data_IF_979845345019
#
_entry.id   IF_979845345019
#
_cell.length_a   1.000
_cell.length_b   1.000
_cell.length_c   1.000
_cell.angle_alpha   90.00
_cell.angle_beta   90.00
_cell.angle_gamma   90.00
#
_symmetry.space_group_name_H-M   'P 1'
#
loop_
_entity.id
_entity.type
_entity.pdbx_description
1 polymer ?
#
# COMPACT_ATOMS: atom_id res chain seq x y z
N UNK A 1 -2.89 -15.36 -39.57
CA UNK A 1 -1.76 -16.05 -39.36
C UNK A 1 -0.34 -15.82 -38.53
N UNK A 2 -0.02 -15.74 -37.52
CA UNK A 2 1.25 -16.01 -37.01
C UNK A 2 2.63 -14.87 -37.68
N UNK A 3 3.52 -14.45 -37.31
CA UNK A 3 4.90 -14.38 -37.84
C UNK A 3 5.35 -15.56 -38.17
N UNK A 4 4.92 -16.23 -39.12
CA UNK A 4 5.28 -17.84 -39.65
C UNK A 4 6.51 -18.24 -39.24
N UNK A 5 7.59 -17.61 -38.52
CA UNK A 5 9.00 -17.55 -38.61
C UNK A 5 9.70 -17.58 -37.26
N UNK A 6 8.38 -17.38 -36.27
CA UNK A 6 9.23 -17.13 -34.81
C UNK A 6 10.04 -16.30 -34.34
N UNK A 7 10.62 -16.28 -33.24
CA UNK A 7 11.46 -15.63 -32.83
C UNK A 7 13.34 -15.87 -33.61
N UNK A 8 13.91 -14.50 -34.49
CA UNK A 8 15.10 -15.01 -35.32
C UNK A 8 16.21 -14.64 -34.67
N UNK A 9 16.18 -13.97 -33.32
CA UNK A 9 17.20 -13.52 -32.44
C UNK A 9 16.65 -12.98 -31.22
N UNK A 10 17.11 -13.86 -29.87
CA UNK A 10 16.89 -12.47 -28.60
C UNK A 10 18.64 -12.72 -28.48
N UNK A 11 18.72 -11.54 -27.39
CA UNK A 11 19.79 -11.67 -26.71
C UNK A 11 18.95 -10.92 -25.24
N UNK A 12 19.95 -11.42 -24.12
CA UNK A 12 19.47 -10.63 -22.85
C UNK A 12 20.62 -9.33 -22.74
N UNK A 13 20.24 -8.57 -22.51
CA UNK A 13 21.36 -7.77 -22.28
C UNK A 13 21.75 -7.32 -20.87
N UNK A 14 22.56 -7.81 -19.97
CA UNK A 14 22.85 -7.35 -18.68
C UNK A 14 23.58 -5.93 -18.72
N UNK A 15 22.98 -5.48 -17.22
CA UNK A 15 22.94 -4.45 -16.99
C UNK A 15 24.59 -3.37 -16.72
N UNK A 16 25.22 -4.60 -16.81
CA UNK A 16 26.75 -3.99 -16.70
C UNK A 16 27.44 -3.95 -18.12
N UNK A 17 26.87 -3.93 -19.57
CA UNK A 17 27.60 -3.90 -20.28
C UNK A 17 26.11 -2.52 -21.50
N UNK A 18 27.33 -1.68 -21.25
CA UNK A 18 26.97 -0.64 -22.26
C UNK A 18 26.56 -1.47 -23.57
N UNK A 19 24.77 -0.88 -23.68
CA UNK A 19 24.40 -1.76 -24.71
C UNK A 19 24.66 -0.97 -25.81
N UNK A 20 25.74 -1.15 -26.69
CA UNK A 20 25.90 -0.88 -28.24
C UNK A 20 24.92 -1.26 -29.09
N UNK A 21 23.45 -0.10 -29.15
CA UNK A 21 22.76 -0.77 -30.43
C UNK A 21 22.88 -0.41 -31.32
N UNK A 22 24.31 0.00 -31.92
CA UNK A 22 24.92 -0.14 -33.52
C UNK A 22 25.61 -1.29 -33.53
N UNK A 23 26.29 -1.96 -33.24
CA UNK A 23 26.52 -3.19 -32.86
C UNK A 23 25.51 -4.22 -33.27
N UNK A 24 24.57 -4.66 -32.01
CA UNK A 24 23.08 -5.16 -32.46
C UNK A 24 22.60 -5.00 -33.58
N UNK A 25 22.21 -3.93 -34.19
CA UNK A 25 21.87 -3.54 -35.73
C UNK A 25 23.02 -4.35 -36.67
N UNK A 26 24.41 -3.69 -36.48
CA UNK A 26 25.58 -4.47 -37.31
C UNK A 26 25.33 -5.64 -37.68
N UNK A 27 25.02 -6.35 -36.59
CA UNK A 27 24.78 -8.21 -36.13
C UNK A 27 23.77 -8.44 -37.00
N UNK A 28 22.89 -7.86 -37.13
CA UNK A 28 21.15 -8.24 -37.67
C UNK A 28 21.54 -7.54 -39.26
N UNK A 29 22.07 -7.23 -39.56
CA UNK A 29 22.15 -6.46 -41.17
C UNK A 29 21.36 -7.73 -42.04
N UNK A 30 22.09 -8.95 -42.07
CA UNK A 30 22.33 -9.95 -42.75
C UNK A 30 20.76 -10.55 -42.78
N UNK A 31 20.26 -10.58 -41.99
CA UNK A 31 19.36 -11.35 -41.04
C UNK A 31 17.55 -10.46 -41.98
N UNK A 32 17.13 -9.13 -42.01
CA UNK A 32 16.82 -8.19 -41.82
C UNK A 32 16.33 -8.34 -43.50
N UNK A 33 17.70 -8.35 -44.54
CA UNK A 33 17.48 -8.80 -45.90
C UNK A 33 16.59 -9.66 -46.63
N UNK A 34 16.49 -10.47 -45.79
CA UNK A 34 15.44 -11.30 -46.46
C UNK A 34 13.70 -11.55 -45.50
N UNK A 35 13.67 -10.84 -44.97
CA UNK A 35 12.52 -10.84 -44.16
C UNK A 35 11.48 -10.42 -44.99
N UNK A 36 10.27 -10.54 -44.63
CA UNK A 36 8.90 -9.58 -45.62
C UNK A 36 8.49 -8.56 -44.81
N UNK A 37 8.02 -7.43 -44.82
CA UNK A 37 8.05 -6.27 -44.04
C UNK A 37 7.07 -6.75 -42.54
N UNK A 38 7.40 -6.46 -41.40
CA UNK A 38 6.51 -6.68 -40.51
C UNK A 38 5.17 -5.97 -40.50
N UNK A 39 4.21 -6.70 -40.60
CA UNK A 39 2.95 -6.25 -40.49
C UNK A 39 2.81 -5.26 -38.55
N UNK A 40 3.13 -4.41 -38.88
CA UNK A 40 3.07 -3.00 -38.02
C UNK A 40 2.78 -1.81 -38.32
N UNK A 41 1.08 -1.58 -37.53
CA UNK A 41 1.22 0.05 -37.81
C UNK A 41 1.13 1.04 -36.88
N UNK A 42 1.43 0.76 -35.66
CA UNK A 42 1.97 1.26 -34.52
C UNK A 42 2.42 0.51 -33.59
N UNK A 43 2.97 0.76 -32.33
CA UNK A 43 3.57 0.42 -31.49
C UNK A 43 3.83 1.27 -30.29
N UNK A 44 3.57 0.53 -28.88
CA UNK A 44 3.70 1.68 -27.55
C UNK A 44 4.44 0.52 -26.60
N UNK A 45 5.01 0.99 -25.61
CA UNK A 45 5.46 0.55 -24.31
C UNK A 45 4.68 -0.04 -23.38
N UNK A 46 4.52 -0.85 -22.55
CA UNK A 46 3.39 -1.46 -21.66
C UNK A 46 4.25 -0.76 -20.36
N UNK A 47 3.22 -0.50 -19.06
CA UNK A 47 4.18 -0.27 -17.71
C UNK A 47 5.01 -1.51 -17.09
N UNK A 48 4.39 -2.70 -18.15
CA UNK A 48 4.74 -3.91 -17.29
C UNK A 48 6.31 -4.09 -18.06
N UNK A 49 6.85 -3.06 -18.89
CA UNK A 49 8.05 -4.01 -19.83
C UNK A 49 7.58 -4.47 -21.05
N UNK A 50 6.66 -4.28 -21.71
CA UNK A 50 6.05 -5.12 -22.84
C UNK A 50 6.29 -4.20 -24.41
N UNK A 51 6.05 -5.00 -25.04
CA UNK A 51 5.86 -4.33 -26.74
C UNK A 51 4.29 -4.27 -26.74
N UNK A 52 3.39 -3.15 -27.43
CA UNK A 52 2.20 -2.97 -27.74
C UNK A 52 2.16 -3.23 -29.34
N UNK A 53 1.58 -3.56 -30.28
CA UNK A 53 2.11 -3.80 -31.71
C UNK A 53 0.08 -3.77 -32.13
N UNK A 54 0.51 -2.82 -32.95
CA UNK A 54 -0.94 -2.94 -33.57
C UNK A 54 -0.33 -3.06 -35.19
N UNK A 55 -1.12 -4.61 -35.92
CA UNK A 55 -1.06 -4.47 -37.23
C UNK A 55 -1.86 -3.50 -38.05
N UNK A 56 -1.50 -3.53 -39.19
CA UNK A 56 -2.18 -3.01 -40.57
C UNK A 56 -3.27 -3.34 -40.75
N UNK A 57 -3.69 -4.49 -39.86
CA UNK A 57 -5.59 -5.55 -39.97
C UNK A 57 -5.99 -4.84 -39.19
N UNK A 58 -5.54 -4.11 -37.85
CA UNK A 58 -6.10 -3.31 -36.68
C UNK A 58 -6.05 -4.52 -35.36
N UNK A 59 -5.49 -5.35 -35.33
CA UNK A 59 -5.10 -6.54 -34.23
C UNK A 59 -4.14 -6.02 -33.50
N UNK A 60 -4.48 -6.33 -32.34
CA UNK A 60 -3.54 -5.87 -30.93
C UNK A 60 -2.91 -6.82 -30.19
N UNK A 61 -1.16 -6.63 -30.31
CA UNK A 61 -0.81 -7.84 -29.73
C UNK A 61 0.48 -7.65 -28.59
N UNK A 62 0.96 -8.26 -28.17
CA UNK A 62 1.53 -7.86 -26.88
C UNK A 62 2.82 -8.85 -26.90
N UNK A 63 4.13 -8.53 -26.93
CA UNK A 63 5.44 -8.98 -27.16
C UNK A 63 6.13 -8.65 -25.84
N UNK A 64 6.22 -9.52 -24.83
CA UNK A 64 6.78 -9.40 -23.50
C UNK A 64 8.20 -9.64 -23.53
N UNK A 65 8.84 -9.39 -22.64
CA UNK A 65 10.05 -9.42 -22.40
C UNK A 65 11.32 -10.32 -23.03
N UNK A 66 10.43 -11.81 -22.69
CA UNK A 66 11.06 -12.88 -23.19
C UNK A 66 10.81 -13.09 -24.61
N UNK A 67 10.17 -12.49 -24.84
CA UNK A 67 9.66 -12.92 -26.71
C UNK A 67 8.54 -13.34 -26.64
N UNK A 68 7.55 -13.77 -25.30
CA UNK A 68 6.23 -14.16 -25.60
C UNK A 68 5.30 -13.06 -26.83
N UNK A 69 4.85 -14.00 -27.46
CA UNK A 69 3.51 -12.69 -28.25
C UNK A 69 2.40 -13.04 -28.20
N UNK A 70 1.57 -12.43 -27.23
CA UNK A 70 -0.30 -12.77 -27.03
C UNK A 70 -1.16 -11.85 -27.47
N UNK A 71 -2.52 -12.36 -28.13
CA UNK A 71 -3.31 -11.47 -28.96
C UNK A 71 -3.94 -10.97 -27.67
N UNK A 72 -4.31 -9.85 -27.94
CA UNK A 72 -4.63 -9.01 -27.01
C UNK A 72 -6.35 -8.55 -27.13
N UNK A 73 -6.69 -7.72 -28.67
CA UNK A 73 -7.90 -7.47 -29.14
C UNK A 73 -8.01 -6.76 -30.35
N UNK A 74 -9.28 -7.03 -31.13
CA UNK A 74 -8.98 -6.79 -32.46
C UNK A 74 -9.58 -5.43 -32.82
N UNK A 75 -9.00 -4.40 -33.03
CA UNK A 75 -9.94 -3.52 -34.04
C UNK A 75 -10.91 -3.37 -34.40
N UNK A 76 -11.87 -2.89 -34.31
CA UNK A 76 -13.30 -2.26 -35.26
C UNK A 76 -12.99 -1.50 -36.54
N UNK A 77 -12.91 -2.05 -37.43
CA UNK A 77 -13.07 -0.92 -38.45
C UNK A 77 -12.02 -1.20 -40.14
N UNK A 78 -11.71 -2.99 -39.95
CA UNK A 78 -10.96 -3.51 -41.13
C UNK A 78 -9.71 -2.54 -41.24
N UNK A 79 -8.96 -2.85 -42.23
CA UNK A 79 -7.46 -2.35 -42.43
C UNK A 79 -7.10 -0.98 -42.28
N UNK A 80 -6.42 -0.64 -41.07
CA UNK A 80 -5.54 0.60 -40.69
C UNK A 80 -5.30 1.32 -41.94
N UNK A 81 -5.47 2.46 -42.40
CA UNK A 81 -4.73 3.37 -44.09
C UNK A 81 -3.75 3.66 -42.90
N UNK A 82 -2.20 3.93 -43.97
CA UNK A 82 -1.12 4.53 -43.85
C UNK A 82 -1.23 5.52 -42.95
N UNK A 83 -0.79 6.14 -41.84
CA UNK A 83 -0.80 7.28 -41.34
C UNK A 83 -2.02 7.25 -40.57
N UNK A 84 -3.31 6.94 -40.58
CA UNK A 84 -4.04 6.70 -39.53
C UNK A 84 -4.11 7.27 -38.17
N UNK A 85 -3.53 8.16 -37.49
CA UNK A 85 -3.46 8.01 -35.87
C UNK A 85 -4.09 6.82 -35.01
N UNK A 86 -3.47 6.30 -34.67
CA UNK A 86 -3.98 5.37 -33.30
C UNK A 86 -2.53 5.70 -32.32
N UNK A 87 -3.61 5.52 -31.13
CA UNK A 87 -2.96 5.98 -29.91
C UNK A 87 -2.99 4.48 -28.88
N UNK A 88 -1.83 4.21 -28.28
CA UNK A 88 -1.92 3.32 -27.40
C UNK A 88 -1.29 3.71 -26.15
N UNK A 89 -2.14 3.10 -24.88
CA UNK A 89 -1.54 3.65 -23.78
C UNK A 89 -1.90 2.43 -22.54
N UNK A 90 -1.18 2.45 -21.66
CA UNK A 90 -1.44 1.25 -20.33
C UNK A 90 -1.86 2.29 -19.73
N UNK A 91 -2.79 1.90 -18.53
CA UNK A 91 -3.34 2.45 -17.20
C UNK A 91 -4.08 0.91 -16.51
N UNK A 92 -2.74 0.40 -15.54
CA UNK A 92 -2.08 -0.42 -14.95
C UNK A 92 -3.01 -2.02 -15.40
N UNK A 93 -4.16 -2.75 -15.31
CA UNK A 93 -4.46 -3.68 -16.03
C UNK A 93 -5.61 -2.95 -17.58
N UNK A 94 -5.68 -2.09 -17.48
CA UNK A 94 -6.64 -1.62 -18.74
C UNK A 94 -5.65 -1.03 -19.79
N UNK A 95 -5.88 -1.39 -21.54
CA UNK A 95 -5.46 -1.01 -22.85
C UNK A 95 -6.35 -0.03 -22.93
N UNK A 96 -5.71 1.54 -23.00
CA UNK A 96 -6.52 2.37 -24.08
C UNK A 96 -6.03 2.79 -25.51
N UNK A 97 -7.09 2.57 -26.11
CA UNK A 97 -6.77 2.45 -27.82
C UNK A 97 -7.51 3.68 -28.32
N UNK A 98 -6.94 4.69 -28.97
CA UNK A 98 -7.67 5.71 -29.83
C UNK A 98 -7.31 5.51 -31.12
N UNK A 99 -8.29 5.29 -32.13
CA UNK A 99 -8.54 4.60 -33.45
C UNK A 99 -9.65 5.94 -33.91
N UNK A 100 -9.32 7.02 -34.74
CA UNK A 100 -10.39 7.52 -35.54
C UNK A 100 -11.55 7.88 -34.44
N UNK A 101 -10.67 8.63 -33.65
CA UNK A 101 -12.09 9.36 -32.54
C UNK A 101 -12.72 8.24 -31.59
N UNK A 102 -12.74 7.03 -31.44
CA UNK A 102 -12.99 6.14 -31.16
C UNK A 102 -12.26 5.94 -30.13
N UNK A 103 -12.85 5.58 -28.60
CA UNK A 103 -11.47 5.39 -27.67
C UNK A 103 -12.15 3.88 -27.03
N UNK A 104 -11.63 3.01 -27.35
CA UNK A 104 -11.34 1.81 -26.81
C UNK A 104 -10.89 1.39 -25.43
N UNK A 105 -11.33 0.52 -24.23
CA UNK A 105 -10.67 0.31 -23.04
C UNK A 105 -10.77 -1.01 -23.65
N UNK A 106 -9.97 -1.64 -23.36
CA UNK A 106 -9.83 -3.18 -23.16
C UNK A 106 -8.79 -3.85 -21.80
N UNK A 107 -9.69 -4.90 -21.68
CA UNK A 107 -8.90 -5.27 -19.96
C UNK A 107 -7.43 -5.87 -20.86
N UNK A 108 -6.60 -6.03 -20.21
CA UNK A 108 -5.41 -6.71 -21.08
C UNK A 108 -4.88 -7.83 -20.56
N UNK A 109 -5.58 -8.60 -19.46
CA UNK A 109 -5.16 -9.89 -18.73
C UNK A 109 -6.50 -10.79 -19.95
N UNK A 110 -7.90 -10.16 -19.71
CA UNK A 110 -9.06 -11.46 -20.55
C UNK A 110 -8.89 -11.29 -21.84
N UNK A 111 -8.25 -9.96 -22.80
CA UNK A 111 -9.02 -9.34 -23.89
C UNK A 111 -10.15 -8.69 -24.34
N UNK A 112 -10.63 -8.32 -22.88
CA UNK A 112 -12.43 -8.12 -23.29
C UNK A 112 -12.21 -6.43 -22.99
N UNK A 113 -13.41 -5.91 -24.59
CA UNK A 113 -13.68 -4.45 -24.33
C UNK A 113 -14.26 -4.44 -23.28
N UNK A 114 -13.72 -3.26 -22.25
CA UNK A 114 -14.73 -3.18 -21.29
C UNK A 114 -15.54 -1.98 -21.83
N UNK A 115 -15.72 -0.82 -22.15
CA UNK A 115 -15.74 0.43 -23.06
C UNK A 115 -15.53 0.63 -24.21
N UNK A 116 -16.33 1.21 -24.94
CA UNK A 116 -16.31 1.82 -26.32
C UNK A 116 -16.58 3.23 -26.03
N UNK A 117 -16.32 4.13 -26.76
CA UNK A 117 -16.72 5.56 -26.33
C UNK A 117 -16.38 6.56 -27.66
N UNK A 118 -17.66 6.80 -28.67
CA UNK A 118 -17.16 7.42 -29.36
C UNK A 118 -16.59 9.11 -28.92
N UNK A 119 -15.67 9.62 -29.08
CA UNK A 119 -15.28 10.85 -29.04
C UNK A 119 -16.22 11.90 -29.69
N UNK A 120 -16.52 13.08 -29.27
CA UNK A 120 -16.98 14.04 -30.23
C UNK A 120 -16.21 15.02 -31.00
N UNK A 121 -14.44 14.62 -30.51
CA UNK A 121 -13.43 15.34 -31.25
C UNK A 121 -12.83 14.24 -32.04
N UNK A 122 -12.02 14.68 -33.03
CA UNK A 122 -11.02 14.06 -34.57
C UNK A 122 -10.44 13.98 -33.66
N UNK A 123 -9.25 14.43 -33.31
CA UNK A 123 -8.12 14.13 -32.53
C UNK A 123 -8.33 14.41 -31.00
N UNK A 124 -7.96 13.62 -30.39
CA UNK A 124 -7.76 13.15 -29.05
C UNK A 124 -6.33 12.70 -28.50
N UNK A 125 -5.35 13.03 -28.02
CA UNK A 125 -4.20 13.05 -27.11
C UNK A 125 -4.45 12.49 -25.70
N UNK A 126 -4.10 11.18 -25.30
CA UNK A 126 -3.75 10.49 -24.37
C UNK A 126 -2.52 11.17 -23.16
N UNK A 127 -2.98 11.41 -22.53
CA UNK A 127 -1.84 12.37 -21.34
C UNK A 127 -1.01 11.18 -20.06
N UNK A 128 0.03 11.41 -20.25
CA UNK A 128 0.42 10.81 -18.89
C UNK A 128 0.42 11.88 -17.62
N UNK A 129 -0.24 10.93 -16.48
CA UNK A 129 -0.61 11.72 -15.42
C UNK A 129 0.57 11.38 -14.63
N UNK A 130 1.34 12.29 -13.86
CA UNK A 130 2.60 12.20 -13.29
C UNK A 130 2.07 12.29 -11.47
N UNK A 131 0.79 11.60 -11.24
CA UNK A 131 0.27 11.19 -10.13
C UNK A 131 -0.68 10.56 -10.12
N UNK A 132 -1.46 10.41 -10.53
CA UNK A 132 -2.49 9.56 -10.51
C UNK A 132 -2.31 8.42 -11.36
N UNK A 133 -1.97 7.29 -11.09
CA UNK A 133 -1.21 6.37 -12.12
C UNK A 133 -2.31 5.57 -12.48
N UNK A 134 -3.62 5.72 -12.00
CA UNK A 134 -4.58 5.01 -12.93
C UNK A 134 -6.01 5.98 -13.85
N UNK A 135 -5.77 7.45 -14.11
CA UNK A 135 -6.72 8.09 -14.49
C UNK A 135 -6.69 8.61 -15.65
N UNK A 136 -7.72 8.39 -16.76
CA UNK A 136 -7.15 8.25 -18.01
C UNK A 136 -7.49 9.95 -18.38
N UNK A 137 -6.54 10.50 -18.41
CA UNK A 137 -6.50 11.80 -19.71
C UNK A 137 -6.39 11.70 -20.69
N UNK A 138 -7.33 12.80 -20.92
CA UNK A 138 -7.73 13.09 -22.91
C UNK A 138 -7.35 15.01 -22.74
N UNK A 139 -6.29 15.10 -23.59
CA UNK A 139 -5.77 16.11 -24.19
C UNK A 139 -6.74 16.77 -25.44
N UNK A 140 -7.63 17.36 -25.60
CA UNK A 140 -8.46 17.51 -26.74
C UNK A 140 -8.10 19.32 -27.51
N UNK A 141 -8.47 20.39 -28.23
CA UNK A 141 -8.20 20.93 -28.49
C UNK A 141 -9.29 21.84 -27.76
N UNK A 142 -9.78 21.52 -27.03
CA UNK A 142 -11.01 22.52 -26.15
C UNK A 142 -10.28 22.12 -24.48
N UNK A 143 -9.34 21.44 -24.54
CA UNK A 143 -8.64 21.43 -22.82
C UNK A 143 -8.51 19.76 -22.51
N UNK A 144 -8.20 20.00 -21.41
CA UNK A 144 -7.98 18.39 -21.19
C UNK A 144 -8.86 17.65 -19.99
N UNK A 145 -9.71 16.56 -20.39
CA UNK A 145 -10.49 15.89 -19.74
C UNK A 145 -10.66 14.49 -19.54
N UNK A 146 -10.66 14.56 -18.36
CA UNK A 146 -10.64 12.54 -17.69
C UNK A 146 -12.09 12.01 -17.99
N UNK A 147 -11.88 10.74 -17.97
CA UNK A 147 -12.02 9.68 -18.73
C UNK A 147 -13.27 9.56 -17.36
N UNK A 148 -14.31 8.50 -17.03
CA UNK A 148 -14.97 8.03 -15.86
C UNK A 148 -15.74 7.27 -17.35
N UNK A 149 -15.87 5.15 -16.74
CA UNK A 149 -16.96 4.65 -16.79
C UNK A 149 -18.04 4.82 -16.94
N UNK A 150 -18.42 4.35 -17.92
CA UNK A 150 -19.98 4.67 -18.10
C UNK A 150 -21.05 3.67 -16.93
N UNK A 151 -21.46 4.33 -15.90
CA UNK A 151 -22.38 3.33 -15.37
C UNK A 151 -23.26 2.60 -16.21
N UNK A 152 -23.16 1.44 -15.34
CA UNK A 152 -24.09 0.11 -16.43
C UNK A 152 -25.47 0.56 -16.25
N UNK A 153 -26.06 0.36 -17.01
CA UNK A 153 -27.57 1.08 -16.88
C UNK A 153 -27.99 0.06 -16.25
N UNK A 154 -29.00 0.16 -14.98
CA UNK A 154 -29.91 0.02 -14.57
C UNK A 154 -29.74 -1.43 -13.78
N UNK A 155 -28.85 -1.62 -12.68
CA UNK A 155 -28.59 -2.21 -11.20
C UNK A 155 -28.64 -1.89 -10.28
N UNK A 156 -29.78 -1.36 -9.50
CA UNK A 156 -29.47 -1.01 -8.59
C UNK A 156 -29.30 -2.11 -6.96
N UNK A 157 -28.15 -2.96 -7.54
CA UNK A 157 -27.35 -3.67 -6.90
C UNK A 157 -25.98 -3.47 -7.03
N UNK A 158 -25.20 -3.35 -5.60
CA UNK A 158 -23.77 -3.10 -5.50
C UNK A 158 -23.66 -4.37 -6.28
N UNK A 159 -22.24 -4.44 -6.58
CA UNK A 159 -21.38 -5.44 -7.22
C UNK A 159 -21.41 -6.72 -6.01
N UNK A 160 -22.01 -7.86 -6.58
CA UNK A 160 -22.50 -8.88 -5.72
C UNK A 160 -20.95 -9.20 -5.04
N UNK A 161 -19.92 -9.14 -5.80
CA UNK A 161 -18.42 -10.21 -5.34
C UNK A 161 -17.84 -9.16 -4.11
N UNK A 162 -17.57 -7.90 -3.51
CA UNK A 162 -17.69 -7.30 -2.55
C UNK A 162 -18.03 -7.22 -1.26
N UNK A 163 -19.75 -7.18 -1.43
CA UNK A 163 -20.58 -7.60 -0.57
C UNK A 163 -19.92 -9.13 -0.01
N UNK A 164 -19.74 -10.23 -0.98
CA UNK A 164 -19.91 -11.43 -0.45
C UNK A 164 -18.12 -11.41 -0.12
N UNK A 165 -17.31 -10.63 -0.36
CA UNK A 165 -15.81 -10.90 0.35
C UNK A 165 -15.83 -10.35 1.55
N UNK A 166 -16.39 -9.70 1.88
CA UNK A 166 -16.08 -8.79 2.89
C UNK A 166 -17.14 -9.94 4.52
N UNK A 167 -17.91 -10.87 3.69
CA UNK A 167 -18.48 -11.97 4.35
C UNK A 167 -17.61 -12.95 4.59
N UNK A 168 -16.92 -13.31 3.65
CA UNK A 168 -16.12 -14.37 3.45
C UNK A 168 -14.95 -14.64 4.35
N UNK A 169 -14.09 -12.95 4.27
CA UNK A 169 -12.93 -12.23 5.49
C UNK A 169 -13.61 -12.70 6.91
N UNK A 170 -14.65 -12.16 6.86
CA UNK A 170 -15.41 -12.37 8.55
C UNK A 170 -15.55 -14.00 8.63
N UNK A 171 -15.88 -14.55 8.01
CA UNK A 171 -15.81 -15.98 8.33
C UNK A 171 -14.65 -16.42 8.58
N UNK A 172 -13.71 -16.02 7.87
CA UNK A 172 -12.46 -17.00 8.24
C UNK A 172 -12.02 -16.46 9.20
N UNK A 173 -11.88 -15.29 9.46
CA UNK A 173 -11.17 -14.19 10.97
C UNK A 173 -12.40 -14.89 12.01
N UNK A 174 -13.31 -15.21 12.49
CA UNK A 174 -14.46 -15.51 13.35
C UNK A 174 -14.09 -17.37 13.15
N UNK A 175 -13.70 -18.03 12.48
CA UNK A 175 -13.71 -19.14 12.16
C UNK A 175 -11.74 -19.87 12.93
N UNK A 176 -11.10 -19.03 12.69
CA UNK A 176 -9.88 -18.83 13.26
C UNK A 176 -10.07 -18.50 14.41
N UNK A 177 -10.68 -17.75 15.11
CA UNK A 177 -10.78 -17.46 16.75
C UNK A 177 -11.80 -18.44 17.74
N UNK A 178 -12.79 -19.46 16.88
CA UNK A 178 -13.90 -20.17 17.14
C UNK A 178 -13.25 -21.74 18.12
N UNK A 179 -13.85 -21.82 18.96
CA UNK A 179 -13.56 -23.05 19.56
C UNK A 179 -14.31 -23.98 19.29
N UNK A 180 -15.76 -23.57 18.57
CA UNK A 180 -16.27 -24.25 17.69
C UNK A 180 -15.65 -25.22 16.78
N UNK A 181 -16.25 -26.72 16.69
CA UNK A 181 -15.92 -27.04 15.39
C UNK A 181 -16.69 -26.88 13.97
N UNK A 182 -17.94 -26.36 14.57
CA UNK A 182 -18.97 -26.07 13.13
C UNK A 182 -18.37 -25.01 12.58
N UNK A 183 -18.54 -25.60 11.57
CA UNK A 183 -18.46 -24.22 10.00
C UNK A 183 -18.81 -23.02 10.01
N UNK A 184 -18.39 -22.06 10.39
CA UNK A 184 -19.11 -20.47 9.98
C UNK A 184 -19.17 -20.31 8.65
N UNK A 185 -20.73 -20.10 8.25
CA UNK A 185 -20.50 -19.83 6.75
C UNK A 185 -21.40 -18.38 6.52
N UNK A 186 -21.34 -17.78 5.22
CA UNK A 186 -21.53 -16.48 4.81
C UNK A 186 -22.89 -16.40 5.49
N UNK A 187 -23.76 -17.43 4.68
CA UNK A 187 -25.26 -17.57 5.41
C UNK A 187 -26.06 -17.49 6.63
N UNK A 188 -25.25 -18.05 7.33
CA UNK A 188 -25.30 -18.14 9.07
C UNK A 188 -24.88 -17.14 9.21
N UNK A 189 -23.66 -16.18 8.98
CA UNK A 189 -23.16 -14.91 9.41
C UNK A 189 -24.34 -13.81 8.98
N UNK A 190 -24.97 -13.93 7.97
CA UNK A 190 -25.73 -12.88 6.95
C UNK A 190 -27.17 -13.16 8.04
N UNK A 191 -27.57 -14.21 8.47
CA UNK A 191 -28.99 -14.70 8.85
C UNK A 191 -29.13 -14.63 10.59
N UNK A 192 -27.52 -14.41 11.13
CA UNK A 192 -27.66 -14.67 12.41
C UNK A 192 -27.88 -13.39 13.53
N UNK A 193 -27.79 -12.51 12.43
CA UNK A 193 -27.75 -10.97 13.57
C UNK A 193 -26.48 -10.58 14.39
N UNK A 194 -25.79 -11.73 15.01
CA UNK A 194 -24.86 -11.48 16.36
C UNK A 194 -23.45 -10.75 15.80
N UNK A 195 -23.18 -10.69 14.13
CA UNK A 195 -21.90 -10.45 13.45
C UNK A 195 -22.46 -8.59 13.15
N UNK A 196 -22.50 -7.73 13.93
CA UNK A 196 -22.68 -6.22 13.24
C UNK A 196 -21.76 -5.40 12.35
N UNK A 197 -20.37 -5.99 12.98
CA UNK A 197 -19.35 -5.34 11.74
C UNK A 197 -19.12 -5.46 10.65
N UNK A 198 -19.45 -6.89 10.09
CA UNK A 198 -19.83 -7.24 8.30
C UNK A 198 -21.03 -6.91 7.74
N UNK A 199 -22.03 -7.24 8.73
CA UNK A 199 -22.88 -6.36 8.26
C UNK A 199 -23.11 -4.53 8.00
N UNK A 200 -22.37 -3.98 8.58
CA UNK A 200 -21.84 -2.25 8.99
C UNK A 200 -21.61 -2.06 7.76
N UNK A 201 -19.99 -2.98 7.70
CA UNK A 201 -19.03 -2.39 6.48
C UNK A 201 -19.61 -2.74 4.84
N UNK A 202 -20.68 -4.06 5.14
CA UNK A 202 -21.17 -3.88 4.28
C UNK A 202 -22.26 -2.96 3.34
N UNK A 203 -23.32 -2.96 4.26
CA UNK A 203 -23.71 -1.39 4.30
C UNK A 203 -23.13 -0.52 3.98
N UNK A 204 -22.13 0.00 4.66
CA UNK A 204 -21.06 1.47 4.34
C UNK A 204 -20.57 1.01 2.30
N UNK A 205 -20.49 -0.23 2.19
CA UNK A 205 -20.07 -0.55 0.96
C UNK A 205 -20.63 -0.49 0.15
N UNK A 206 -22.15 -0.61 0.08
CA UNK A 206 -23.15 -0.41 -0.31
C UNK A 206 -23.68 1.10 -0.65
N UNK A 207 -23.93 1.63 0.29
CA UNK A 207 -23.90 3.17 0.36
C UNK A 207 -23.17 4.30 -0.24
N UNK A 208 -21.69 3.22 -0.43
CA UNK A 208 -20.64 4.37 -1.06
C UNK A 208 -20.83 4.13 -2.74
N UNK A 209 -21.43 3.28 -2.97
CA UNK A 209 -21.57 3.15 -4.44
C UNK A 209 -23.21 3.44 -4.94
N UNK A 210 -23.79 3.88 -4.04
CA UNK A 210 -25.07 4.60 -4.08
C UNK A 210 -25.13 5.66 -4.32
N UNK A 211 -24.42 6.78 -3.23
CA UNK A 211 -24.36 7.99 -2.87
C UNK A 211 -24.22 9.16 -3.78
N UNK A 212 -24.42 8.80 -5.40
CA UNK A 212 -24.31 9.90 -6.36
C UNK A 212 -25.47 10.52 -6.36
N UNK A 213 -26.63 10.25 -5.46
CA UNK A 213 -28.45 10.78 -5.41
C UNK A 213 -28.38 11.30 -4.20
N UNK A 214 -28.51 12.60 -3.36
CA UNK A 214 -29.03 13.10 -2.20
C UNK A 214 -28.50 12.95 -0.85
N UNK A 215 -28.05 13.64 0.24
CA UNK A 215 -27.31 13.04 1.28
C UNK A 215 -28.31 13.16 2.26
N UNK A 216 -28.31 12.08 2.96
CA UNK A 216 -29.00 12.70 5.16
C UNK A 216 -27.57 12.89 5.53
N UNK A 217 -27.91 14.06 6.27
CA UNK A 217 -26.72 14.64 6.82
C UNK A 217 -26.44 13.99 7.45
N UNK A 218 -26.89 13.06 8.56
CA UNK A 218 -26.41 12.64 9.65
C UNK A 218 -25.33 11.48 9.75
N UNK A 219 -25.56 10.53 8.12
CA UNK A 219 -24.72 9.27 8.26
C UNK A 219 -23.67 9.95 7.36
N UNK A 220 -23.11 11.29 7.01
CA UNK A 220 -22.74 11.08 5.91
C UNK A 220 -21.16 11.32 6.53
N UNK A 221 -21.26 11.87 7.62
CA UNK A 221 -20.30 12.33 8.66
C UNK A 221 -19.44 11.70 8.72
N UNK A 222 -20.07 10.61 9.67
CA UNK A 222 -19.71 9.25 9.75
C UNK A 222 -18.95 8.23 8.71
N UNK A 223 -19.41 8.37 7.43
CA UNK A 223 -19.28 8.03 6.19
C UNK A 223 -17.84 8.34 6.08
N UNK A 224 -17.53 9.95 5.85
CA UNK A 224 -16.91 10.55 5.21
C UNK A 224 -15.51 10.52 6.34
N UNK A 225 -15.84 10.69 7.61
CA UNK A 225 -15.20 10.02 8.69
C UNK A 225 -14.12 8.42 8.49
N UNK A 226 -15.36 7.59 8.16
CA UNK A 226 -14.49 6.05 7.48
C UNK A 226 -13.58 6.34 6.56
N UNK A 227 -14.32 6.39 5.41
CA UNK A 227 -13.36 6.59 4.43
C UNK A 227 -12.26 7.69 4.22
N UNK A 228 -12.09 8.54 4.96
CA UNK A 228 -11.04 9.38 5.53
C UNK A 228 -10.01 8.74 6.11
N UNK A 229 -10.44 7.70 7.22
CA UNK A 229 -9.46 7.07 7.91
C UNK A 229 -8.99 5.73 6.69
N UNK A 230 -9.52 5.37 6.25
CA UNK A 230 -9.02 4.47 5.47
C UNK A 230 -8.40 4.55 3.96
N UNK A 231 -8.50 5.95 3.48
CA UNK A 231 -7.99 6.64 2.66
C UNK A 231 -6.21 6.94 3.42
N UNK A 232 -6.49 7.54 4.77
CA UNK A 232 -5.35 7.84 5.16
C UNK A 232 -4.60 6.78 5.60
N UNK A 233 -5.20 5.50 6.07
CA UNK A 233 -4.76 4.14 6.32
C UNK A 233 -3.66 3.59 4.84
N UNK A 234 -4.56 3.39 3.61
CA UNK A 234 -4.36 3.18 2.56
C UNK A 234 -2.65 4.06 2.18
N UNK A 235 -2.73 5.26 2.44
CA UNK A 235 -1.98 6.38 1.83
C UNK A 235 -0.84 5.98 2.69
N UNK A 236 -0.87 5.30 4.08
CA UNK A 236 0.38 5.34 4.96
C UNK A 236 0.74 3.91 4.33
N UNK A 237 0.00 2.42 3.87
CA UNK A 237 0.80 1.75 3.40
C UNK A 237 1.47 1.58 2.01
N UNK A 238 1.22 2.74 1.00
CA UNK A 238 1.60 2.86 0.13
C UNK A 238 3.19 3.70 0.14
N UNK A 239 2.96 4.15 1.07
CA UNK A 239 4.04 5.26 1.73
C UNK A 239 5.42 4.31 2.51
N UNK A 240 4.72 3.44 3.03
CA UNK A 240 5.71 2.29 3.74
C UNK A 240 5.85 1.49 2.50
N UNK A 241 5.61 1.23 1.43
CA UNK A 241 6.41 -0.12 0.29
C UNK A 241 6.95 0.75 -0.22
N UNK A 242 6.77 2.33 -0.68
CA UNK A 242 7.67 3.09 -1.74
C UNK A 242 9.14 3.44 -1.06
N UNK A 243 9.01 3.67 0.46
CA UNK A 243 10.07 3.63 1.30
C UNK A 243 10.83 2.30 1.45
N UNK A 244 10.08 1.31 1.53
CA UNK A 244 10.85 0.11 1.88
C UNK A 244 11.66 -0.83 0.06
N UNK A 245 11.05 -0.03 -1.23
CA UNK A 245 11.34 -0.09 -2.31
C UNK A 245 12.85 0.97 -2.42
N UNK A 246 12.98 1.94 -1.99
CA UNK A 246 14.19 2.99 -1.88
C UNK A 246 14.94 2.05 -0.92
N UNK A 247 14.41 1.89 0.20
CA UNK A 247 15.85 1.12 1.20
C UNK A 247 16.23 -0.07 0.39
N UNK A 248 15.95 -0.44 -0.75
CA UNK A 248 16.44 -1.68 -1.19
C UNK A 248 17.30 -1.09 -2.67
N UNK A 249 16.64 -0.46 -3.31
CA UNK A 249 17.04 0.39 -4.43
C UNK A 249 18.26 1.63 -4.05
N UNK A 250 18.42 2.01 -3.00
CA UNK A 250 19.40 3.10 -2.74
C UNK A 250 20.98 2.84 -2.75
N UNK A 251 21.91 3.87 -3.06
CA UNK A 251 22.66 3.33 -2.60
C UNK A 251 23.37 3.62 -1.21
N UNK A 252 24.19 3.15 -0.97
CA UNK A 252 24.84 3.03 0.62
C UNK A 252 24.38 4.28 1.29
N UNK A 253 24.92 5.59 0.97
CA UNK A 253 24.80 7.01 1.74
C UNK A 253 23.64 7.11 1.77
N UNK A 254 22.39 6.69 1.33
CA UNK A 254 20.94 7.05 1.36
C UNK A 254 20.49 6.55 1.84
N UNK A 255 20.81 5.24 2.33
CA UNK A 255 20.18 3.95 3.13
C UNK A 255 19.76 4.33 4.60
N UNK A 256 21.12 4.96 5.19
CA UNK A 256 20.58 4.88 7.05
C UNK A 256 19.53 5.78 6.86
N UNK A 257 19.23 6.77 6.48
CA UNK A 257 18.01 8.20 6.46
C UNK A 257 16.62 7.47 6.02
N UNK A 258 16.54 6.32 4.81
CA UNK A 258 15.79 5.81 5.39
C UNK A 258 15.42 4.84 6.27
N UNK A 259 16.48 3.88 6.71
CA UNK A 259 16.02 2.95 7.62
C UNK A 259 15.54 4.07 8.91
N UNK A 260 15.88 5.13 9.04
CA UNK A 260 15.41 5.86 10.24
C UNK A 260 14.08 6.29 9.83
N UNK A 261 13.33 6.88 8.98
CA UNK A 261 12.34 6.75 7.82
C UNK A 261 11.71 5.97 8.70
N UNK A 262 11.76 4.42 8.20
CA UNK A 262 11.14 3.07 8.06
C UNK A 262 11.04 2.77 10.36
N UNK A 263 12.27 3.05 10.24
CA UNK A 263 11.78 2.54 11.91
C UNK A 263 10.86 3.80 12.89
N UNK A 264 10.95 4.93 12.47
CA UNK A 264 10.09 5.99 12.59
C UNK A 264 8.47 5.46 12.74
N UNK A 265 7.69 4.85 11.33
CA UNK A 265 7.19 4.69 10.85
C UNK A 265 6.16 3.65 12.05
N UNK A 266 7.16 2.26 11.76
CA UNK A 266 7.14 1.26 12.61
C UNK A 266 7.19 1.26 14.09
N UNK A 267 7.73 2.15 14.59
CA UNK A 267 7.65 2.41 16.14
C UNK A 267 6.72 3.18 16.26
N UNK A 268 5.93 3.75 15.93
CA UNK A 268 4.76 4.70 15.84
C UNK A 268 3.89 3.59 15.94
N UNK A 269 3.80 3.09 14.69
CA UNK A 269 2.73 2.44 14.65
C UNK A 269 2.44 1.25 15.50
N UNK A 270 3.23 0.36 16.17
CA UNK A 270 3.70 -0.54 17.24
C UNK A 270 3.03 0.51 18.52
N UNK A 271 3.53 1.80 18.81
CA UNK A 271 2.81 2.27 19.91
C UNK A 271 1.43 2.33 19.83
N UNK A 272 0.73 2.48 18.65
CA UNK A 272 -0.29 3.26 18.28
C UNK A 272 -1.16 2.14 18.32
N UNK A 273 -1.00 0.90 17.69
CA UNK A 273 -1.41 -0.52 18.11
C UNK A 273 -2.00 -1.40 19.39
N UNK A 274 -2.87 -2.46 19.40
CA UNK A 274 -2.50 -3.47 20.73
C UNK A 274 -1.19 -3.82 20.79
N UNK A 275 -0.73 -3.53 22.26
CA UNK A 275 0.48 -4.10 22.94
C UNK A 275 0.52 -5.53 23.23
N UNK A 276 0.68 -6.24 22.54
CA UNK A 276 0.82 -7.77 22.69
C UNK A 276 2.58 -8.56 22.91
N UNK A 277 2.29 -9.92 23.28
CA UNK A 277 3.68 -10.43 23.33
C UNK A 277 4.26 -10.11 21.94
N UNK A 278 3.79 -10.60 21.05
CA UNK A 278 4.43 -10.28 19.77
C UNK A 278 5.12 -8.96 19.13
N UNK A 279 4.07 -7.70 19.50
CA UNK A 279 4.26 -6.55 19.39
C UNK A 279 5.84 -6.04 20.14
N UNK A 280 5.41 -6.67 21.50
CA UNK A 280 6.51 -6.30 22.74
C UNK A 280 8.09 -6.90 22.17
N UNK A 281 7.94 -8.20 21.64
CA UNK A 281 9.18 -8.82 20.99
C UNK A 281 9.81 -8.26 20.29
N UNK A 282 9.01 -7.80 18.43
CA UNK A 282 9.20 -7.35 17.65
C UNK A 282 9.73 -5.75 17.77
N UNK A 283 9.41 -4.99 18.80
CA UNK A 283 9.74 -3.67 19.11
C UNK A 283 11.30 -3.53 19.93
N UNK A 284 11.65 -4.82 20.56
CA UNK A 284 12.42 -5.39 21.06
C UNK A 284 14.03 -5.66 20.32
N UNK A 285 13.17 -6.29 18.66
CA UNK A 285 14.22 -6.65 17.94
C UNK A 285 14.49 -5.81 17.10
N UNK A 286 13.96 -4.16 17.06
CA UNK A 286 14.08 -2.91 16.34
C UNK A 286 14.92 -2.01 17.13
N UNK A 287 15.15 -2.54 18.50
CA UNK A 287 15.90 -1.26 19.30
C UNK A 287 17.11 -1.81 19.27
N UNK A 288 16.89 -3.43 19.19
CA UNK A 288 18.46 -3.47 19.22
C UNK A 288 18.91 -3.79 18.32
N UNK A 289 18.24 -3.52 16.96
CA UNK A 289 19.06 -3.24 15.57
C UNK A 289 18.98 -2.19 14.95
N UNK A 290 18.13 -1.50 15.36
CA UNK A 290 18.29 0.10 14.48
C UNK A 290 17.89 1.08 16.32
N UNK A 291 19.37 1.52 17.21
CA UNK A 291 18.75 1.89 18.05
C UNK A 291 19.05 3.13 18.50
N UNK A 292 20.04 4.37 17.96
CA UNK A 292 19.47 5.41 17.36
C UNK A 292 18.59 5.66 16.66
N UNK A 293 17.84 4.47 15.83
CA UNK A 293 16.78 5.52 14.87
C UNK A 293 15.11 4.95 16.21
N UNK A 294 15.37 3.85 16.84
CA UNK A 294 14.32 3.63 17.65
C UNK A 294 14.38 4.52 18.78
N UNK A 295 15.46 4.90 19.07
CA UNK A 295 15.95 6.43 20.58
C UNK A 295 14.84 7.49 19.77
N UNK A 296 15.26 7.70 18.48
CA UNK A 296 14.39 9.12 18.04
C UNK A 296 13.12 9.40 17.76
N UNK A 297 13.08 7.85 17.46
CA UNK A 297 11.46 7.55 16.92
C UNK A 297 10.67 7.59 18.60
N UNK A 298 11.13 6.94 19.30
CA UNK A 298 10.31 7.11 20.82
C UNK A 298 10.19 8.80 21.53
N UNK A 299 11.23 9.11 20.73
CA UNK A 299 11.57 10.60 21.54
C UNK A 299 10.13 11.68 21.08
N UNK A 300 10.15 10.92 19.58
CA UNK A 300 9.09 11.95 18.49
C UNK A 300 7.53 11.21 19.10
N UNK A 301 7.05 9.99 18.88
CA UNK A 301 6.25 9.69 19.86
C UNK A 301 5.50 9.80 21.42
N UNK A 302 6.62 9.99 22.26
CA UNK A 302 6.19 10.53 23.11
C UNK A 302 6.41 12.07 23.01
N UNK A 303 7.01 12.58 22.49
CA UNK A 303 6.82 14.42 22.08
C UNK A 303 7.63 14.62 22.86
N UNK A 304 8.85 14.41 23.17
CA UNK A 304 9.92 14.41 24.34
C UNK A 304 10.78 15.53 24.15
N UNK A 305 10.05 16.36 24.98
CA UNK A 305 11.30 18.02 24.80
C UNK A 305 11.90 18.56 25.77
N UNK A 306 12.55 19.59 25.90
CA UNK A 306 13.21 20.26 27.42
C UNK A 306 12.17 21.58 27.37
N UNK A 307 11.24 21.95 28.49
CA UNK A 307 10.99 23.21 28.74
C UNK A 307 12.22 24.05 29.12
N UNK A 308 11.83 25.57 29.11
CA UNK A 308 12.77 26.82 29.05
C UNK A 308 13.63 26.59 30.46
N UNK A 309 12.94 25.96 30.99
CA UNK A 309 13.89 25.65 32.94
C UNK A 309 14.46 24.21 32.76
N UNK A 310 14.54 23.92 31.35
CA UNK A 310 15.72 22.54 31.59
C UNK A 310 14.81 20.87 32.04
N UNK A 311 13.83 21.07 32.53
CA UNK A 311 13.05 20.03 32.80
C UNK A 311 12.47 19.20 31.55
N UNK A 312 12.47 17.78 31.37
CA UNK A 312 12.04 17.28 30.45
C UNK A 312 10.27 16.99 30.72
N UNK A 313 9.53 17.44 29.45
CA UNK A 313 8.02 17.57 29.25
C UNK A 313 8.14 16.17 28.17
N UNK A 314 6.70 15.73 28.38
CA UNK A 314 5.79 14.79 27.37
C UNK A 314 4.96 15.17 26.87
N UNK A 315 4.34 15.28 25.99
CA UNK A 315 2.82 14.95 24.84
C UNK A 315 2.28 14.12 24.49
N UNK A 316 2.70 12.96 25.10
CA UNK A 316 2.24 12.27 24.29
C UNK A 316 0.44 11.82 25.03
N UNK A 317 -0.34 10.92 24.37
CA UNK A 317 -1.56 10.62 24.84
C UNK A 317 -1.72 9.73 25.76
N UNK A 318 -2.75 9.90 26.78
CA UNK A 318 -2.69 8.66 27.70
C UNK A 318 -2.91 7.03 27.52
N UNK A 319 -3.13 6.57 26.09
CA UNK A 319 -3.14 5.35 25.95
C UNK A 319 -1.34 5.46 25.46
N UNK A 320 -0.66 5.77 24.99
CA UNK A 320 0.42 5.89 24.81
C UNK A 320 1.27 5.67 26.37
N UNK A 321 0.62 6.57 27.24
CA UNK A 321 1.42 6.06 28.61
C UNK A 321 1.23 4.65 29.41
N UNK A 322 -0.35 4.31 28.72
CA UNK A 322 -0.56 3.01 29.51
C UNK A 322 0.38 1.98 29.01
N UNK A 323 0.17 2.11 27.58
CA UNK A 323 1.63 1.24 26.98
C UNK A 323 2.48 0.89 27.81
N UNK A 324 3.37 2.05 27.78
CA UNK A 324 4.63 2.06 28.21
C UNK A 324 4.38 1.81 30.31
N UNK A 325 3.62 1.87 30.72
CA UNK A 325 3.08 1.78 31.67
C UNK A 325 2.45 0.11 31.94
N UNK A 326 2.44 -0.67 31.57
CA UNK A 326 1.42 -1.55 30.97
C UNK A 326 2.61 -2.43 30.34
N UNK A 327 3.21 -3.39 31.34
CA UNK A 327 4.08 -4.36 31.57
C UNK A 327 3.45 -5.91 31.78
N UNK A 328 3.52 -6.81 31.10
CA UNK A 328 2.86 -8.15 31.25
C UNK A 328 3.25 -9.05 32.71
N UNK A 329 2.06 -9.68 32.70
CA UNK A 329 2.05 -10.42 34.27
C UNK A 329 3.46 -10.92 34.02
N UNK A 330 4.40 -10.86 35.53
CA UNK A 330 5.19 -11.32 35.98
C UNK A 330 5.60 -12.97 35.98
N UNK A 331 4.61 -13.28 35.30
CA UNK A 331 5.45 -14.91 35.47
C UNK A 331 5.89 -15.69 34.23
N UNK A 332 6.40 -14.85 33.47
CA UNK A 332 6.74 -15.74 31.67
C UNK A 332 7.68 -15.07 31.27
N UNK A 333 8.09 -13.49 32.06
CA UNK A 333 9.17 -13.37 31.60
C UNK A 333 10.62 -13.36 31.86
N UNK A 334 10.58 -14.51 32.38
CA UNK A 334 11.89 -15.45 32.56
C UNK A 334 12.46 -16.04 31.29
N UNK A 335 12.23 -16.51 30.25
CA UNK A 335 12.27 -17.40 29.53
C UNK A 335 13.03 -16.85 28.00
N UNK A 336 12.82 -16.06 27.30
CA UNK A 336 12.78 -15.57 26.04
C UNK A 336 13.40 -13.98 26.10
N UNK A 337 14.23 -13.45 26.93
CA UNK A 337 14.94 -12.11 26.68
C UNK A 337 14.38 -10.88 26.27
N UNK A 338 12.93 -11.11 26.00
CA UNK A 338 12.13 -9.93 25.51
C UNK A 338 11.61 -8.72 26.84
N UNK A 339 12.16 -7.89 27.06
CA UNK A 339 12.03 -6.71 28.37
C UNK A 339 10.98 -5.77 27.64
N UNK A 340 10.15 -5.55 28.77
CA UNK A 340 9.32 -4.54 28.84
C UNK A 340 9.37 -3.37 28.37
N UNK A 341 8.60 -2.93 27.72
CA UNK A 341 8.17 -1.52 27.01
C UNK A 341 9.06 -0.17 27.81
N UNK A 342 8.66 -0.21 29.14
CA UNK A 342 10.00 0.98 30.39
C UNK A 342 11.31 0.28 30.35
N UNK A 343 11.08 -0.38 30.70
CA UNK A 343 12.88 -0.82 30.85
C UNK A 343 13.79 -0.43 29.28
N UNK A 344 12.64 -1.01 28.31
CA UNK A 344 13.67 -0.49 26.98
C UNK A 344 13.72 0.79 26.40
N UNK A 345 12.40 1.66 26.94
CA UNK A 345 12.98 3.01 26.55
C UNK A 345 14.01 3.72 27.71
N UNK A 346 13.76 3.18 28.86
CA UNK A 346 15.13 3.33 30.17
C UNK A 346 16.55 2.93 29.91
N UNK A 347 16.60 1.90 28.78
CA UNK A 347 17.83 1.33 28.39
C UNK A 347 18.39 2.71 27.29
N UNK A 348 17.36 2.99 26.43
CA UNK A 348 17.57 3.53 24.85
C UNK A 348 18.28 4.86 26.09
N UNK A 349 17.36 5.29 26.89
CA UNK A 349 17.77 6.75 27.87
C UNK A 349 19.33 6.76 27.98
N UNK A 350 19.36 5.86 28.85
CA UNK A 350 21.12 5.58 29.35
C UNK A 350 21.75 5.49 27.78
N UNK A 351 21.71 5.20 26.85
CA UNK A 351 22.60 4.68 26.24
C UNK A 351 22.80 6.03 25.20
N UNK A 352 21.78 7.20 25.11
CA UNK A 352 21.76 8.24 23.66
C UNK A 352 21.56 9.72 24.95
N UNK A 353 20.56 9.55 26.25
CA UNK A 353 20.20 11.06 26.83
C UNK A 353 20.88 10.64 28.16
N UNK A 354 21.52 10.24 28.97
CA UNK A 354 21.44 9.66 30.60
C UNK A 354 20.84 10.35 31.64
N UNK A 355 21.18 11.65 30.98
CA UNK A 355 21.19 13.06 31.88
C UNK A 355 19.04 13.25 32.06
N UNK A 356 18.72 12.41 31.26
CA UNK A 356 17.56 12.53 31.31
C UNK A 356 16.53 11.34 31.79
N UNK A 357 17.20 10.46 31.82
CA UNK A 357 16.41 9.21 32.56
C UNK A 357 15.69 9.53 33.79
N UNK A 358 16.28 10.35 34.85
CA UNK A 358 15.85 10.53 36.48
C UNK A 358 14.49 11.62 35.80
N UNK A 359 14.60 12.31 35.15
CA UNK A 359 13.13 13.17 34.90
C UNK A 359 11.97 12.33 34.11
N UNK A 360 12.84 11.21 33.27
CA UNK A 360 11.88 10.24 32.34
C UNK A 360 10.80 9.62 33.28
N UNK A 361 11.85 9.24 34.66
CA UNK A 361 10.95 7.94 35.44
C UNK A 361 10.73 9.06 36.13
N UNK A 362 10.70 9.77 36.68
CA UNK A 362 9.68 10.87 37.45
C UNK A 362 8.55 11.73 36.38
N UNK A 363 8.55 11.54 35.41
CA UNK A 363 7.29 11.82 34.53
C UNK A 363 6.48 11.05 34.46
N UNK A 364 7.03 9.78 34.04
CA UNK A 364 6.65 8.17 34.08
C UNK A 364 5.62 8.25 36.00
N UNK A 365 6.14 8.60 36.61
CA UNK A 365 5.97 8.27 37.79
C UNK A 365 4.19 8.79 38.02
N UNK A 366 4.92 10.11 37.65
CA UNK A 366 3.34 11.38 37.34
C UNK A 366 2.03 10.94 36.86
N UNK A 367 2.34 10.50 35.43
CA UNK A 367 1.27 9.84 34.70
C UNK A 367 0.63 8.49 35.44
N UNK A 368 1.23 7.77 36.32
CA UNK A 368 1.06 7.22 37.35
C UNK A 368 -0.25 7.07 37.97
N UNK A 369 0.30 8.07 38.41
CA UNK A 369 -0.41 8.98 39.62
C UNK A 369 -2.02 9.35 39.57
N UNK A 370 -1.95 10.08 38.02
CA UNK A 370 -2.67 10.59 37.32
C UNK A 370 -4.25 9.55 36.50
N UNK A 371 -3.28 8.43 35.88
CA UNK A 371 -4.39 7.34 35.38
C UNK A 371 -4.45 6.15 36.13
N UNK A 372 -4.26 6.11 37.39
CA UNK A 372 -4.60 5.02 38.07
C UNK A 372 -4.67 5.35 39.57
N UNK A 373 -6.20 5.31 39.81
CA UNK A 373 -6.31 5.97 41.64
C UNK A 373 -5.72 4.51 42.68
N UNK A 374 -5.24 5.67 43.71
CA UNK A 374 -4.42 4.65 44.78
C UNK A 374 -5.03 3.26 45.49
N UNK A 375 -6.53 2.81 44.88
CA UNK A 375 -7.10 2.07 45.41
C UNK A 375 -7.54 0.37 44.31
N UNK A 376 -6.84 0.55 42.95
CA UNK A 376 -7.07 -0.69 41.90
C UNK A 376 -6.34 -1.64 42.47
N UNK A 377 -6.64 -2.76 42.73
CA UNK A 377 -6.00 -4.17 43.35
C UNK A 377 -5.21 -4.54 42.05
N UNK A 378 -5.61 -3.95 41.09
CA UNK A 378 -5.13 -4.36 39.55
C UNK A 378 -4.21 -3.43 38.89
N UNK A 379 -3.71 -2.18 39.82
CA UNK A 379 -3.02 -1.44 40.08
C UNK A 379 -1.59 -2.07 39.69
N UNK A 380 -0.26 -0.89 39.14
CA UNK A 380 1.09 -1.50 39.03
C UNK A 380 1.35 -1.10 40.55
N UNK A 381 0.26 -0.81 41.61
CA UNK A 381 1.34 -0.81 43.01
C UNK A 381 1.62 -1.87 43.65
N UNK A 382 1.14 -3.25 43.26
CA UNK A 382 2.05 -4.10 43.56
C UNK A 382 3.32 -4.70 42.97
N UNK A 383 3.64 -3.93 41.94
CA UNK A 383 4.78 -4.21 41.15
C UNK A 383 6.03 -3.38 41.57
N UNK A 384 7.31 -4.17 41.20
CA UNK A 384 8.41 -3.19 41.69
C UNK A 384 8.93 -1.66 41.56
N UNK A 385 8.38 -0.84 42.11
CA UNK A 385 8.69 0.65 42.02
C UNK A 385 9.51 1.67 40.52
N UNK A 386 8.85 1.73 39.77
CA UNK A 386 9.70 2.23 38.48
C UNK A 386 10.88 2.81 38.53
N UNK A 387 11.11 3.65 39.89
CA UNK A 387 12.73 3.60 40.32
C UNK A 387 13.72 2.73 40.07
N UNK A 388 12.93 1.50 41.19
CA UNK A 388 14.00 0.36 41.12
C UNK A 388 13.76 -1.02 39.84
N UNK A 389 12.59 -0.14 38.97
CA UNK A 389 12.61 -1.34 37.25
C UNK A 389 13.94 -0.37 36.57
N UNK A 390 13.96 1.24 36.84
CA UNK A 390 14.86 1.88 35.82
C UNK A 390 16.57 1.07 36.53
N UNK A 391 16.46 1.42 37.99
CA UNK A 391 18.09 0.95 38.28
C UNK A 391 18.58 -0.57 38.02
N UNK A 392 17.29 -1.67 37.88
CA UNK A 392 17.34 -2.65 37.24
C UNK A 392 18.22 -3.00 35.86
N UNK A 393 17.70 -1.93 35.19
CA UNK A 393 18.24 -1.73 34.09
C UNK A 393 19.80 -1.44 33.92
N UNK A 394 20.42 -0.30 34.39
CA UNK A 394 21.71 -0.26 34.88
C UNK A 394 22.69 -1.36 35.42
N UNK A 395 21.59 -2.14 36.32
CA UNK A 395 22.68 -3.23 36.60
C UNK A 395 22.89 -4.41 36.05
N UNK A 396 22.43 -4.46 34.19
CA UNK A 396 22.86 -5.29 32.90
C UNK A 396 23.27 -4.95 32.50
N UNK A 397 24.34 -3.81 32.52
CA UNK A 397 25.01 -3.53 31.86
C UNK A 397 26.67 -3.84 32.99
#
# INVERSE_FOLDING_TARGET
TAPSAGFICSKVLHSSNESDFRKLLLGSVGLLSGLAPLDIHTSAVSNSGGLLLVSTQGTVNMVEPDGTQRHIFDLEGGPLAQGSPVQLKTFGSILACVLAGILYLIDQSSGRLIEKKILSMKEVHVLESVGEEDSIQLLTQTGIYSFSFSKPEDNSRPEPCLVEMVFEEACRYYQRRSLSSSKLTVEKLKKGGAFQAPVALTAILQHSLHQKQKPARGLQETYVKLLSTMSLELQSYMSLELLKTCVVCAPENEVESYCEELVEQEVSRVLHSDMDKDNLAYLNSVFASFPKAAWKATRSCLQLQQNRDGLLVARATPEVWKKVLGGPQQEDVGQNGVVPLFELICASFLKFKPKWLPSFVELTQQYVSVSWAYSSKDGPEGRVPLYKRALGVLARK
#
